data_IF_217244997209
#
_entry.id   IF_217244997209
#
_cell.length_a   1.000
_cell.length_b   1.000
_cell.length_c   1.000
_cell.angle_alpha   90.00
_cell.angle_beta   90.00
_cell.angle_gamma   90.00
#
_symmetry.space_group_name_H-M   'P 1'
#
loop_
_entity.id
_entity.type
_entity.pdbx_description
1 polymer ?
#
# COMPACT_ATOMS: atom_id res chain seq x y z
N UNK A 1 -13.65 3.58 -6.48
CA UNK A 1 -13.78 5.08 -5.73
C UNK A 1 -12.54 6.00 -5.38
N UNK A 2 -12.45 7.20 -6.21
CA UNK A 2 -11.22 8.08 -5.67
C UNK A 2 -11.59 8.40 -4.31
N UNK A 3 -10.58 8.00 -3.59
CA UNK A 3 -10.78 8.05 -2.04
C UNK A 3 -10.64 9.61 -1.39
N UNK A 4 -10.21 10.89 -1.99
CA UNK A 4 -10.11 11.62 -2.05
C UNK A 4 -8.67 11.98 -0.88
N UNK A 5 -8.60 13.05 -0.34
CA UNK A 5 -7.57 13.55 0.96
C UNK A 5 -8.47 13.01 2.33
N UNK A 6 -8.18 12.66 2.89
CA UNK A 6 -8.52 11.29 4.14
C UNK A 6 -7.34 12.10 5.16
N UNK A 7 -8.18 12.58 6.35
CA UNK A 7 -7.49 13.04 7.32
C UNK A 7 -7.44 11.61 8.45
N UNK A 8 -6.22 11.92 9.47
CA UNK A 8 -5.83 10.85 10.14
C UNK A 8 -5.60 11.74 11.63
N UNK A 9 -5.69 10.69 12.97
CA UNK A 9 -5.35 11.03 14.14
C UNK A 9 -4.10 10.94 14.10
N UNK A 10 -3.28 10.30 13.23
CA UNK A 10 -1.96 9.62 13.78
C UNK A 10 -1.08 9.30 12.66
N UNK A 11 0.30 9.51 11.89
CA UNK A 11 0.80 8.96 11.23
C UNK A 11 0.68 7.08 10.71
N UNK A 12 0.78 6.83 11.87
CA UNK A 12 0.35 5.23 12.24
C UNK A 12 -1.06 4.87 11.62
N UNK A 13 -1.61 5.55 11.78
CA UNK A 13 -3.49 4.82 11.21
C UNK A 13 -3.50 5.31 10.01
N UNK A 14 -2.87 6.69 9.29
CA UNK A 14 -2.88 7.39 7.90
C UNK A 14 -2.01 5.76 7.12
N UNK A 15 -0.88 5.44 7.34
CA UNK A 15 -0.14 4.50 7.12
C UNK A 15 -1.22 3.08 7.36
N UNK A 16 -1.13 2.54 8.42
CA UNK A 16 -2.25 1.26 8.21
C UNK A 16 -3.40 1.28 7.36
N UNK A 17 -4.06 2.36 6.86
CA UNK A 17 -5.11 2.38 5.75
C UNK A 17 -4.54 2.23 4.41
N UNK A 18 -3.35 3.18 4.08
CA UNK A 18 -2.68 3.46 3.07
C UNK A 18 -2.08 1.68 2.38
N UNK A 19 -1.64 0.74 3.52
CA UNK A 19 -1.21 -0.03 3.39
C UNK A 19 -1.95 -1.15 3.32
N UNK A 20 -2.76 -1.29 3.89
CA UNK A 20 -4.69 -2.07 3.43
C UNK A 20 -4.94 -1.73 2.23
N UNK A 21 -5.46 -0.47 1.69
CA UNK A 21 -5.71 0.04 0.76
C UNK A 21 -5.02 -0.69 -0.61
N UNK A 22 -4.08 -0.23 -0.43
CA UNK A 22 -2.75 -0.88 -1.53
C UNK A 22 -2.66 -2.69 -1.72
N UNK A 23 -2.85 -3.41 -0.64
CA UNK A 23 -2.74 -4.66 -0.72
C UNK A 23 -3.97 -5.22 -1.09
N UNK A 24 -4.96 -5.15 -0.90
CA UNK A 24 -6.77 -4.93 -1.64
C UNK A 24 -6.63 -4.57 -2.87
N UNK A 25 -6.26 -3.25 -3.10
CA UNK A 25 -6.18 -3.15 -4.69
C UNK A 25 -5.25 -4.03 -5.64
N UNK A 26 -4.62 -4.57 -5.10
CA UNK A 26 -3.06 -5.22 -5.56
C UNK A 26 -3.00 -7.00 -5.52
N UNK A 27 -4.28 -6.94 -4.96
CA UNK A 27 -5.21 -8.79 -4.49
C UNK A 27 -5.89 -8.65 -5.65
N UNK A 28 -7.08 -7.71 -5.28
CA UNK A 28 -8.61 -7.75 -6.41
C UNK A 28 -8.29 -8.02 -8.09
N UNK A 29 -6.71 -7.51 -8.55
CA UNK A 29 -5.64 -7.15 -9.46
C UNK A 29 -5.66 -8.31 -10.02
N UNK A 30 -5.01 -9.11 -9.23
CA UNK A 30 -4.44 -10.36 -9.35
C UNK A 30 -5.63 -11.18 -9.93
N UNK A 31 -6.33 -11.40 -8.68
CA UNK A 31 -7.69 -11.80 -9.09
C UNK A 31 -8.57 -12.11 -10.36
N UNK A 32 -8.49 -10.64 -10.43
CA UNK A 32 -9.74 -10.11 -11.52
C UNK A 32 -8.86 -10.91 -12.97
N UNK A 33 -7.43 -11.50 -12.83
CA UNK A 33 -6.98 -12.08 -13.83
C UNK A 33 -6.76 -13.23 -13.89
N UNK A 34 -7.29 -14.16 -12.77
CA UNK A 34 -7.43 -15.08 -13.13
C UNK A 34 -6.74 -16.08 -11.64
N UNK A 35 -5.74 -15.22 -11.16
CA UNK A 35 -5.33 -16.02 -9.99
C UNK A 35 -6.42 -16.56 -8.65
N UNK A 36 -6.29 -17.84 -8.68
CA UNK A 36 -7.13 -18.41 -7.30
C UNK A 36 -6.59 -18.17 -5.97
N UNK A 37 -5.32 -18.09 -5.79
CA UNK A 37 -4.68 -17.34 -4.39
C UNK A 37 -3.31 -16.78 -5.76
N UNK A 38 -3.43 -15.19 -4.01
CA UNK A 38 -2.14 -14.36 -4.37
C UNK A 38 -1.34 -14.19 -3.65
N UNK A 39 -0.39 -14.12 -3.53
CA UNK A 39 0.56 -13.94 -2.73
C UNK A 39 1.13 -12.38 -3.10
N UNK A 40 1.13 -11.51 -1.81
CA UNK A 40 1.20 -10.09 -1.78
C UNK A 40 1.95 -9.83 -1.06
N UNK A 41 3.43 -9.11 -1.65
CA UNK A 41 4.87 -8.62 -1.17
C UNK A 41 4.38 -6.84 -1.03
N UNK A 42 4.39 -6.36 0.21
CA UNK A 42 4.13 -4.88 0.00
C UNK A 42 5.86 -4.39 0.50
N UNK A 43 5.99 -3.64 0.05
CA UNK A 43 7.69 -2.11 -0.39
C UNK A 43 7.30 -1.04 0.40
N UNK A 44 7.39 -0.37 1.18
CA UNK A 44 7.38 0.94 2.05
C UNK A 44 8.99 1.52 1.67
N UNK A 45 8.78 2.63 1.36
CA UNK A 45 9.92 3.81 1.02
C UNK A 45 9.54 5.46 1.59
N UNK A 46 9.74 5.36 2.61
CA UNK A 46 9.78 6.78 3.39
C UNK A 46 11.36 8.09 3.33
N UNK A 47 10.73 8.75 2.69
CA UNK A 47 11.36 10.14 2.80
C UNK A 47 10.94 10.82 4.18
N UNK A 48 12.23 11.02 4.95
CA UNK A 48 12.07 11.64 5.98
C UNK A 48 13.38 12.71 5.87
N UNK A 49 12.71 14.34 5.90
CA UNK A 49 14.07 15.28 6.50
C UNK A 49 14.45 15.75 8.01
N UNK A 50 15.40 15.79 8.05
CA UNK A 50 15.36 16.38 9.21
C UNK A 50 15.68 17.99 8.91
N UNK A 51 15.31 18.92 9.75
CA UNK A 51 15.10 20.18 10.12
C UNK A 51 16.28 20.83 11.03
N UNK A 52 17.02 21.47 10.63
CA UNK A 52 17.87 22.24 11.77
C UNK A 52 17.39 22.48 12.83
N UNK A 53 18.04 22.04 14.37
CA UNK A 53 17.17 21.84 15.50
C UNK A 53 16.97 20.89 15.85
N UNK A 54 16.17 19.58 15.02
CA UNK A 54 16.13 18.49 15.98
C UNK A 54 14.80 17.85 15.58
N UNK A 55 14.29 18.64 14.66
CA UNK A 55 12.82 17.89 14.32
C UNK A 55 12.97 17.05 12.84
N UNK A 56 11.83 16.19 12.75
CA UNK A 56 12.09 15.29 11.81
C UNK A 56 10.56 15.85 11.16
N UNK A 57 11.19 16.04 9.79
CA UNK A 57 9.40 16.20 8.76
C UNK A 57 9.45 15.30 8.03
N UNK A 58 7.88 14.44 8.06
CA UNK A 58 7.76 13.07 7.29
C UNK A 58 7.54 14.44 5.79
N UNK A 59 7.99 13.73 4.57
CA UNK A 59 7.84 14.65 3.41
C UNK A 59 7.08 13.87 2.80
N UNK A 60 7.41 12.12 2.15
CA UNK A 60 6.71 11.74 1.62
C UNK A 60 7.14 10.25 2.05
N UNK A 61 5.94 9.37 1.94
CA UNK A 61 5.67 7.89 2.19
C UNK A 61 5.18 6.87 0.67
N UNK A 62 6.15 6.24 -0.07
CA UNK A 62 5.58 5.37 -0.88
C UNK A 62 5.54 3.89 -0.65
N UNK A 63 4.47 3.69 -1.07
CA UNK A 63 3.88 2.30 -0.97
C UNK A 63 3.71 1.23 -2.13
N UNK A 64 4.79 0.33 -2.30
CA UNK A 64 4.06 -0.34 -3.43
C UNK A 64 3.94 -1.75 -2.76
N UNK A 65 2.18 -2.08 -3.49
CA UNK A 65 2.15 -3.85 -3.62
C UNK A 65 2.35 -4.15 -4.44
N UNK A 66 3.04 -5.83 -4.61
CA UNK A 66 2.86 -6.42 -6.05
C UNK A 66 2.59 -8.08 -5.43
N UNK A 67 1.22 -8.31 -5.96
CA UNK A 67 0.53 -9.35 -6.17
C UNK A 67 0.74 -10.36 -7.07
N UNK A 68 0.88 -11.25 -7.07
CA UNK A 68 1.39 -12.76 -7.75
C UNK A 68 0.37 -13.64 -7.83
N UNK A 69 -0.18 -14.32 -8.52
CA UNK A 69 -1.07 -15.94 -8.25
C UNK A 69 -0.48 -16.64 -9.70
N UNK A 70 -1.22 -17.69 -9.68
CA UNK A 70 -1.29 -18.69 -10.68
C UNK A 70 -2.53 -18.09 -10.94
N UNK A 71 -2.66 -18.53 -12.43
CA UNK A 71 -4.04 -19.07 -12.84
C UNK A 71 -4.98 -19.69 -12.95
N UNK A 72 -5.44 -20.44 -12.55
CA UNK A 72 -6.75 -21.23 -12.70
C UNK A 72 -7.92 -20.77 -13.45
N UNK A 73 -7.62 -21.65 -14.76
CA UNK A 73 -8.65 -22.07 -15.65
C UNK A 73 -9.54 -22.73 -15.28
N UNK A 74 -9.83 -23.30 -14.10
CA UNK A 74 -11.24 -23.92 -13.71
C UNK A 74 -11.01 -25.26 -14.71
N UNK A 75 -10.42 -26.55 -14.59
CA UNK A 75 -10.98 -27.99 -15.27
C UNK A 75 -12.64 -28.80 -14.97
#
# INVERSE_FOLDING_TARGET
SDLGIKDFPSFQEADAFAEANVREMSESRAKERGASETDTVLTRDDIRVEIVGGGHVFVESKLTATSRGRPDLGT
#
